data_IF_494759910271
#
_entry.id   IF_494759910271
#
_cell.length_a   1.000
_cell.length_b   1.000
_cell.length_c   1.000
_cell.angle_alpha   90.00
_cell.angle_beta   90.00
_cell.angle_gamma   90.00
#
_symmetry.space_group_name_H-M   'P 1'
#
loop_
_entity.id
_entity.type
_entity.pdbx_description
1 polymer ?
#
# COMPACT_ATOMS: atom_id res chain seq x y z
N UNK A 1 9.50 40.33 -16.94
CA UNK A 1 10.28 39.48 -16.92
C UNK A 1 9.53 38.03 -17.08
N UNK A 2 10.66 37.59 -18.57
CA UNK A 2 9.75 36.28 -18.77
C UNK A 2 10.28 35.20 -17.29
N UNK A 3 9.14 34.06 -17.72
CA UNK A 3 9.07 33.00 -16.62
C UNK A 3 9.71 32.01 -17.22
N UNK A 4 10.67 31.45 -16.51
CA UNK A 4 11.48 29.92 -16.85
C UNK A 4 10.36 28.88 -17.04
N UNK A 5 11.12 27.96 -17.69
CA UNK A 5 10.36 26.79 -18.18
C UNK A 5 9.72 25.84 -16.75
N UNK A 6 10.74 26.14 -16.06
CA UNK A 6 10.95 25.43 -14.32
C UNK A 6 10.05 26.03 -13.73
N UNK A 7 9.95 27.27 -13.63
CA UNK A 7 9.01 27.63 -12.81
C UNK A 7 7.48 28.19 -13.50
N UNK A 8 7.23 27.95 -14.85
CA UNK A 8 6.05 27.86 -15.47
C UNK A 8 5.43 26.33 -14.96
N UNK A 9 6.70 24.81 -14.91
CA UNK A 9 6.38 23.82 -14.50
C UNK A 9 5.59 23.71 -12.94
N UNK A 10 6.70 24.34 -12.19
CA UNK A 10 6.23 24.44 -10.99
C UNK A 10 4.61 25.59 -10.67
N UNK A 11 4.00 26.07 -10.86
CA UNK A 11 2.67 26.78 -11.14
C UNK A 11 1.95 25.93 -11.43
N UNK A 12 2.34 24.98 -12.86
CA UNK A 12 0.69 24.29 -13.83
C UNK A 12 1.04 23.17 -12.68
N UNK A 13 1.88 22.71 -12.19
CA UNK A 13 1.50 21.74 -11.13
C UNK A 13 1.04 22.08 -9.97
N UNK A 14 1.31 23.35 -9.18
CA UNK A 14 0.90 23.36 -7.92
C UNK A 14 -1.10 23.62 -8.23
N UNK A 15 -1.04 24.42 -9.55
CA UNK A 15 -2.24 24.43 -9.56
C UNK A 15 -3.25 23.47 -10.15
N UNK A 16 -3.00 22.42 -10.82
CA UNK A 16 -2.87 21.07 -11.07
C UNK A 16 -3.40 19.94 -9.81
N UNK A 17 -2.59 20.05 -8.42
CA UNK A 17 -2.82 19.33 -7.42
C UNK A 17 -3.47 20.32 -6.17
N UNK A 18 -3.93 21.21 -6.83
CA UNK A 18 -5.26 21.69 -5.98
C UNK A 18 -6.66 21.49 -5.90
N UNK A 19 -6.60 20.78 -7.50
CA UNK A 19 -8.46 19.73 -8.21
C UNK A 19 -8.68 19.22 -6.76
N UNK A 20 -9.74 18.60 -6.55
CA UNK A 20 -10.30 18.13 -5.24
C UNK A 20 -10.46 16.39 -5.94
N UNK A 21 -10.41 16.48 -7.08
CA UNK A 21 -10.64 14.79 -7.49
C UNK A 21 -9.21 14.63 -8.85
N UNK A 22 -8.05 14.35 -7.92
CA UNK A 22 -7.04 14.38 -8.99
C UNK A 22 -7.03 12.43 -8.49
N UNK A 23 -6.39 11.67 -9.88
CA UNK A 23 -5.94 10.67 -9.25
C UNK A 23 -4.74 10.58 -9.23
N UNK A 24 -4.44 8.89 -7.93
CA UNK A 24 -3.16 8.98 -7.55
C UNK A 24 -1.85 8.60 -8.88
N UNK A 25 -2.06 8.82 -9.88
CA UNK A 25 -1.16 8.43 -10.99
C UNK A 25 -0.56 10.02 -11.65
N UNK A 26 -2.03 10.67 -11.71
CA UNK A 26 -1.57 11.98 -11.51
C UNK A 26 -0.87 12.95 -10.63
N UNK A 27 -1.33 12.49 -9.72
CA UNK A 27 -0.44 13.31 -8.47
C UNK A 27 0.78 12.71 -8.54
N UNK A 28 0.95 11.66 -8.98
CA UNK A 28 2.52 11.02 -8.96
C UNK A 28 3.37 11.81 -10.16
N UNK A 29 2.76 11.77 -10.94
CA UNK A 29 3.90 12.42 -12.31
C UNK A 29 3.43 13.86 -11.57
N UNK A 30 3.02 14.47 -11.48
CA UNK A 30 2.72 15.89 -11.09
C UNK A 30 3.55 16.40 -9.63
N UNK A 31 3.62 15.45 -8.88
CA UNK A 31 5.18 15.91 -7.86
C UNK A 31 6.52 15.56 -8.46
N UNK A 32 6.27 14.48 -9.02
CA UNK A 32 7.30 14.13 -10.02
C UNK A 32 8.49 15.11 -10.72
N UNK A 33 7.58 15.55 -11.60
CA UNK A 33 7.55 17.08 -12.55
C UNK A 33 8.11 18.03 -11.59
N UNK A 34 7.52 18.37 -10.47
CA UNK A 34 7.96 19.46 -9.58
C UNK A 34 9.32 19.76 -9.14
N UNK A 35 9.57 18.18 -8.37
CA UNK A 35 10.59 17.53 -7.80
C UNK A 35 12.05 18.00 -8.94
N UNK A 36 11.56 17.51 -10.03
CA UNK A 36 12.48 17.67 -10.93
C UNK A 36 13.02 19.20 -11.17
N UNK A 37 12.21 19.90 -11.76
CA UNK A 37 12.15 21.12 -11.74
C UNK A 37 12.68 22.21 -10.74
N UNK A 38 12.26 21.10 -9.26
CA UNK A 38 13.58 22.42 -8.59
C UNK A 38 14.63 21.56 -8.02
N UNK A 39 14.59 20.53 -8.41
CA UNK A 39 16.40 20.03 -8.50
C UNK A 39 17.01 20.67 -9.54
N UNK A 40 16.78 20.86 -10.49
CA UNK A 40 17.14 21.74 -11.67
C UNK A 40 17.53 23.12 -11.27
N UNK A 41 16.45 23.69 -10.73
CA UNK A 41 16.74 24.99 -10.62
C UNK A 41 18.25 25.28 -8.97
N UNK A 42 17.96 24.48 -8.44
CA UNK A 42 18.73 24.32 -7.14
C UNK A 42 20.24 23.96 -7.91
N UNK A 43 20.49 23.37 -8.74
CA UNK A 43 21.49 22.83 -9.56
C UNK A 43 22.36 24.02 -10.41
N UNK A 44 21.78 25.00 -10.64
CA UNK A 44 21.78 25.97 -11.57
C UNK A 44 22.39 27.62 -10.38
N UNK A 45 21.97 27.19 -9.95
CA UNK A 45 22.36 28.06 -8.65
C UNK A 45 23.76 27.56 -7.90
N UNK A 46 24.02 26.58 -7.85
CA UNK A 46 25.13 26.12 -7.29
C UNK A 46 26.31 26.32 -8.61
N UNK A 47 25.77 26.15 -9.67
CA UNK A 47 26.79 26.21 -11.30
C UNK A 47 27.16 28.69 -11.67
N UNK A 48 26.03 28.90 -11.24
CA UNK A 48 26.22 30.09 -10.77
C UNK A 48 27.50 30.93 -9.94
N UNK A 49 27.42 30.27 -8.57
CA UNK A 49 28.82 30.46 -7.91
C UNK A 49 27.98 31.68 -6.58
N UNK A 50 26.65 32.01 -6.68
CA UNK A 50 25.97 32.95 -5.53
C UNK A 50 25.74 32.25 -4.62
N UNK A 51 25.52 31.05 -4.22
CA UNK A 51 25.34 30.11 -3.04
C UNK A 51 26.83 30.16 -2.58
N UNK A 52 27.06 31.05 -1.27
CA UNK A 52 28.13 30.79 -0.57
C UNK A 52 28.16 29.38 0.46
N UNK A 53 29.34 29.09 1.44
CA UNK A 53 29.12 27.74 1.91
C UNK A 53 28.42 27.19 2.53
N UNK A 54 26.90 28.61 3.00
CA UNK A 54 25.99 27.74 3.60
C UNK A 54 24.80 26.83 2.99
N UNK A 55 25.18 26.49 1.73
CA UNK A 55 23.86 26.01 0.67
C UNK A 55 23.81 24.33 1.14
N UNK A 56 25.28 24.23 1.18
CA UNK A 56 25.57 22.41 1.90
C UNK A 56 24.47 22.02 2.74
N UNK A 57 24.49 23.10 4.13
CA UNK A 57 24.25 23.14 5.32
C UNK A 57 22.90 22.71 5.69
N UNK A 58 21.66 23.24 4.83
CA UNK A 58 20.71 23.13 5.03
C UNK A 58 20.01 21.47 4.63
N UNK A 59 20.18 20.55 5.40
CA UNK A 59 19.50 19.09 5.11
C UNK A 59 18.57 18.87 4.67
N UNK A 60 17.59 20.02 4.01
CA UNK A 60 16.04 20.07 3.90
C UNK A 60 16.21 19.22 2.17
N UNK A 61 16.09 17.79 2.12
CA UNK A 61 15.37 17.53 1.30
C UNK A 61 14.36 18.16 0.40
N UNK A 62 14.66 18.20 -0.92
CA UNK A 62 13.92 18.70 -2.05
C UNK A 62 12.47 17.88 -1.92
N UNK A 63 12.11 17.01 -1.37
CA UNK A 63 11.07 16.33 -1.61
C UNK A 63 10.00 16.75 -0.29
N UNK A 64 10.81 17.34 0.92
CA UNK A 64 10.15 17.97 2.33
C UNK A 64 9.89 19.55 1.57
N UNK A 65 10.36 20.25 0.78
CA UNK A 65 10.48 21.52 0.06
C UNK A 65 9.27 21.25 -0.22
N UNK A 66 8.94 19.79 -1.53
CA UNK A 66 7.90 19.69 -2.41
C UNK A 66 6.87 19.75 -1.24
N UNK A 67 6.78 19.30 -0.58
CA UNK A 67 5.66 18.98 0.70
C UNK A 67 5.15 19.59 1.33
N UNK A 68 5.76 20.85 1.63
CA UNK A 68 5.83 21.87 2.29
C UNK A 68 4.61 22.94 1.58
N UNK A 69 5.09 22.64 0.59
CA UNK A 69 3.93 23.38 -0.97
C UNK A 69 2.63 22.89 -0.92
N UNK A 70 2.84 21.85 -0.80
CA UNK A 70 1.59 20.92 -1.43
C UNK A 70 0.84 20.28 0.01
N UNK A 71 0.67 20.46 1.19
CA UNK A 71 0.42 19.90 2.25
C UNK A 71 0.79 18.74 2.87
N UNK A 72 1.89 17.91 2.16
CA UNK A 72 2.20 16.84 2.08
C UNK A 72 3.40 16.60 3.36
N UNK A 73 3.74 15.74 4.12
CA UNK A 73 4.99 15.29 4.48
C UNK A 73 5.72 14.82 3.37
N UNK A 74 7.17 15.13 3.07
CA UNK A 74 8.65 14.24 2.44
C UNK A 74 8.10 13.04 2.45
N UNK A 75 7.71 12.40 3.18
CA UNK A 75 7.97 10.98 2.74
C UNK A 75 6.50 10.46 2.33
N UNK A 76 5.65 11.26 2.42
CA UNK A 76 4.02 10.99 0.85
C UNK A 76 4.72 11.29 -0.11
N UNK A 77 5.00 12.51 -0.54
CA UNK A 77 6.01 12.90 -1.94
C UNK A 77 6.78 11.88 -2.72
N UNK A 78 8.09 11.30 -1.61
CA UNK A 78 8.37 10.26 -2.02
C UNK A 78 7.74 9.05 -2.36
N UNK A 79 6.31 9.05 -1.72
CA UNK A 79 5.82 7.51 -1.81
C UNK A 79 5.02 7.56 -3.43
N UNK A 80 4.44 8.90 -3.83
CA UNK A 80 4.15 9.44 -4.73
C UNK A 80 4.80 8.95 -5.93
N UNK A 81 5.93 9.83 -5.87
CA UNK A 81 7.06 9.82 -6.86
C UNK A 81 7.83 8.13 -7.53
N UNK A 82 7.01 7.19 -6.50
CA UNK A 82 7.73 6.01 -6.54
C UNK A 82 6.33 5.05 -7.22
N UNK A 83 5.33 6.01 -7.38
CA UNK A 83 4.37 5.16 -8.70
C UNK A 83 4.26 4.95 -9.24
N UNK A 84 5.57 6.70 -10.30
CA UNK A 84 6.17 6.41 -11.47
C UNK A 84 7.03 5.51 -11.50
N UNK A 85 7.29 4.77 -11.18
CA UNK A 85 7.79 3.22 -11.09
C UNK A 85 7.42 1.89 -11.31
N UNK A 86 5.70 2.17 -11.73
CA UNK A 86 4.92 1.24 -11.71
C UNK A 86 4.86 0.85 -12.80
N UNK A 87 4.68 -0.14 -13.83
CA UNK A 87 4.18 -0.31 -15.40
C UNK A 87 2.27 -0.19 -15.37
N UNK A 88 2.38 0.68 -17.11
CA UNK A 88 1.17 1.54 -17.03
C UNK A 88 -0.15 0.80 -16.10
N UNK A 89 -0.05 -0.69 -16.72
CA UNK A 89 -1.26 -1.55 -16.30
C UNK A 89 -1.68 -1.62 -14.78
N UNK A 90 -0.25 -1.57 -14.02
CA UNK A 90 -0.51 -1.74 -12.02
C UNK A 90 -1.10 -0.43 -11.72
N UNK A 91 -0.56 0.82 -12.81
CA UNK A 91 -0.57 1.88 -12.10
C UNK A 91 -2.35 2.50 -12.18
N UNK A 92 -2.79 1.69 -13.55
CA UNK A 92 -4.22 2.07 -13.83
C UNK A 92 -4.76 1.35 -12.51
N UNK A 93 -4.58 0.55 -12.40
CA UNK A 93 -5.57 -0.59 -10.88
C UNK A 93 -5.35 0.18 -9.83
N UNK A 94 -4.11 1.01 -9.47
CA UNK A 94 -4.13 1.96 -8.17
C UNK A 94 -5.38 3.00 -8.38
N UNK A 95 -5.44 3.74 -9.73
CA UNK A 95 -6.47 4.42 -10.36
C UNK A 95 -7.62 3.94 -10.16
N UNK A 96 -7.97 2.81 -10.68
CA UNK A 96 -9.46 1.87 -10.21
C UNK A 96 -9.57 1.64 -8.38
N UNK A 97 -8.60 1.73 -7.61
CA UNK A 97 -8.38 0.92 -6.15
C UNK A 97 -8.34 -0.53 -6.11
N UNK A 98 -8.00 -1.02 -7.28
CA UNK A 98 -7.91 -2.42 -7.01
C UNK A 98 -6.57 -3.06 -6.35
N UNK A 99 -5.71 -1.44 -6.74
CA UNK A 99 -4.51 -1.88 -5.85
C UNK A 99 -4.59 -1.03 -4.82
N UNK A 100 -4.16 -1.30 -3.43
CA UNK A 100 -4.63 0.21 -2.03
C UNK A 100 -3.01 0.89 -2.78
N UNK A 101 -2.75 2.29 -2.15
CA UNK A 101 -1.56 2.93 -2.13
C UNK A 101 -0.28 2.30 -1.49
N UNK A 102 -0.37 2.18 -0.22
CA UNK A 102 0.44 1.45 0.15
C UNK A 102 1.59 0.59 -0.73
N UNK A 103 0.71 -1.08 -0.76
CA UNK A 103 1.01 -1.99 -1.59
C UNK A 103 1.10 -1.87 -3.02
N UNK A 104 0.97 -0.78 -3.73
CA UNK A 104 1.65 -0.26 -5.08
C UNK A 104 2.95 0.25 -4.67
N UNK A 105 2.78 0.95 -3.68
CA UNK A 105 4.17 1.83 -3.26
C UNK A 105 5.55 0.51 -3.03
N UNK A 106 5.20 -0.22 -2.28
CA UNK A 106 5.95 -1.66 -2.19
C UNK A 106 6.24 -2.56 -3.64
N UNK A 107 5.33 -2.58 -4.52
CA UNK A 107 5.37 -3.08 -5.80
C UNK A 107 6.03 -2.37 -6.53
N UNK A 108 6.36 -0.75 -6.43
CA UNK A 108 6.95 -0.26 -7.32
C UNK A 108 8.47 -0.19 -7.06
N UNK A 109 8.86 -1.17 -5.83
CA UNK A 109 10.42 -1.66 -5.67
C UNK A 109 10.45 -2.96 -6.40
N UNK A 110 10.13 -3.82 -7.07
CA UNK A 110 10.20 -5.40 -7.83
C UNK A 110 9.69 -4.45 -9.05
N UNK A 111 11.00 -5.66 -9.47
CA UNK A 111 11.39 -6.02 -11.34
C UNK A 111 10.04 -5.83 -11.78
N UNK A 112 9.97 -4.87 -13.05
CA UNK A 112 8.74 -4.80 -14.60
C UNK A 112 8.48 -6.46 -14.71
N UNK A 113 9.14 -7.53 -14.58
CA UNK A 113 9.03 -8.70 -15.14
C UNK A 113 7.54 -8.88 -13.89
N UNK A 114 7.99 -8.84 -12.46
CA UNK A 114 7.41 -9.46 -11.86
C UNK A 114 6.39 -8.46 -11.40
N UNK A 115 6.08 -7.18 -11.71
CA UNK A 115 4.80 -6.38 -11.79
C UNK A 115 3.59 -6.78 -12.59
N UNK A 116 4.38 -7.23 -13.99
CA UNK A 116 3.45 -8.08 -15.07
C UNK A 116 2.73 -9.17 -14.55
N UNK A 117 3.60 -10.49 -13.85
CA UNK A 117 3.10 -11.15 -13.50
C UNK A 117 1.85 -11.10 -12.06
N UNK A 118 1.77 -9.99 -11.24
CA UNK A 118 1.37 -9.48 -10.14
C UNK A 118 -0.36 -8.92 -10.76
N UNK A 119 0.24 -8.22 -11.70
CA UNK A 119 -0.43 -7.72 -12.91
C UNK A 119 -1.79 -8.71 -13.16
N UNK A 120 -1.32 -9.60 -14.10
CA UNK A 120 -1.93 -11.16 -14.35
C UNK A 120 -2.42 -12.01 -13.61
N UNK A 121 -2.08 -11.62 -11.93
CA UNK A 121 -2.55 -12.63 -11.30
C UNK A 121 -4.02 -11.44 -10.34
N UNK A 122 -3.83 -10.31 -10.50
CA UNK A 122 -4.86 -9.69 -10.04
C UNK A 122 -5.70 -9.27 -11.11
N UNK A 123 -5.73 -9.40 -12.23
CA UNK A 123 -6.71 -9.65 -13.37
C UNK A 123 -7.61 -10.69 -13.34
N UNK A 124 -7.15 -12.02 -13.07
CA UNK A 124 -7.64 -13.14 -12.62
C UNK A 124 -8.40 -13.16 -11.63
N UNK A 125 -7.68 -12.67 -10.36
CA UNK A 125 -8.63 -13.20 -8.89
C UNK A 125 -9.43 -12.18 -8.79
N UNK A 126 -9.12 -10.56 -9.32
CA UNK A 126 -9.83 -9.16 -9.36
C UNK A 126 -9.41 -8.62 -7.84
N UNK A 127 -8.28 -8.88 -7.36
CA UNK A 127 -7.72 -8.09 -6.00
C UNK A 127 -6.60 -8.97 -5.06
N UNK A 128 -5.40 -8.16 -4.92
CA UNK A 128 -4.59 -8.17 -4.32
C UNK A 128 -4.67 -7.54 -2.73
N UNK A 129 -4.15 -8.79 -1.57
CA UNK A 129 -4.10 -8.18 -0.34
C UNK A 129 -2.94 -8.00 0.00
N UNK A 130 -2.60 -6.51 1.14
CA UNK A 130 -0.92 -6.11 1.08
C UNK A 130 0.44 -7.09 1.59
N UNK A 131 -0.68 -8.37 2.09
CA UNK A 131 -0.13 -9.62 2.84
C UNK A 131 1.02 -9.99 1.60
N UNK A 132 0.12 -10.63 0.47
CA UNK A 132 1.25 -10.76 -0.47
C UNK A 132 2.28 -9.93 -1.38
N UNK A 133 2.01 -8.73 -1.36
CA UNK A 133 3.46 -7.94 -2.12
C UNK A 133 4.08 -8.10 -0.83
N UNK A 134 3.91 -7.74 0.36
CA UNK A 134 4.85 -7.79 1.50
C UNK A 134 5.49 -9.07 1.47
N UNK A 135 4.88 -9.99 1.29
CA UNK A 135 5.59 -11.73 0.98
C UNK A 135 6.43 -11.91 -0.03
N UNK A 136 5.94 -10.86 -1.42
CA UNK A 136 6.69 -10.57 -2.49
C UNK A 136 8.42 -9.90 -2.51
N UNK A 137 8.17 -8.55 -1.34
CA UNK A 137 9.32 -7.79 -1.33
C UNK A 137 10.08 -8.56 -0.17
N UNK A 138 9.71 -9.41 0.59
CA UNK A 138 10.58 -9.70 1.80
C UNK A 138 11.32 -11.05 1.07
N UNK A 139 11.31 -11.59 0.18
CA UNK A 139 11.46 -12.58 -0.33
C UNK A 139 13.12 -12.25 -0.88
N UNK A 140 13.68 -13.36 -0.68
CA UNK A 140 15.59 -13.49 -0.75
C UNK A 140 15.83 -13.62 -2.24
N UNK A 141 14.84 -14.87 -3.13
CA UNK A 141 15.39 -14.76 -4.35
C UNK A 141 14.43 -14.67 -5.64
N UNK A 142 13.76 -13.42 -5.20
CA UNK A 142 12.78 -13.18 -6.52
C UNK A 142 13.46 -12.25 -8.21
N UNK A 143 14.93 -12.47 -8.07
CA UNK A 143 15.36 -12.19 -9.34
C UNK A 143 15.69 -13.18 -10.30
N UNK A 144 15.15 -14.41 -9.44
CA UNK A 144 15.43 -15.87 -10.07
C UNK A 144 14.27 -16.79 -10.24
N UNK A 145 13.31 -15.86 -9.38
CA UNK A 145 11.75 -16.38 -9.52
C UNK A 145 10.88 -16.72 -11.11
N UNK A 146 10.39 -17.50 -11.35
CA UNK A 146 9.30 -18.17 -12.09
C UNK A 146 8.02 -17.53 -12.14
N UNK A 147 6.81 -17.09 -13.09
CA UNK A 147 5.64 -16.93 -12.99
C UNK A 147 5.18 -17.86 -11.76
N UNK A 148 5.59 -19.16 -11.70
CA UNK A 148 4.71 -20.05 -10.91
C UNK A 148 5.09 -19.68 -9.41
N UNK A 149 6.22 -19.85 -9.07
CA UNK A 149 6.93 -19.21 -8.11
C UNK A 149 6.31 -18.31 -7.40
N UNK A 150 5.79 -16.63 -8.29
CA UNK A 150 5.32 -15.67 -7.56
C UNK A 150 4.43 -15.91 -7.31
N UNK A 151 3.25 -16.54 -7.95
CA UNK A 151 2.05 -17.34 -7.70
C UNK A 151 2.05 -17.80 -6.47
N UNK A 152 3.11 -18.84 -6.29
CA UNK A 152 3.12 -19.59 -5.00
C UNK A 152 2.92 -18.94 -3.97
N UNK A 153 4.36 -18.00 -3.95
CA UNK A 153 4.39 -17.38 -2.89
C UNK A 153 3.07 -16.20 -2.27
N UNK A 154 2.65 -15.66 -3.03
CA UNK A 154 1.10 -14.56 -3.04
C UNK A 154 0.17 -15.41 -2.34
N UNK A 155 0.02 -16.94 -2.91
CA UNK A 155 -0.74 -17.52 -2.17
C UNK A 155 -0.87 -18.58 -1.13
N UNK A 156 0.52 -19.25 -0.98
CA UNK A 156 1.16 -19.20 0.57
C UNK A 156 0.92 -17.92 1.43
N UNK A 157 1.13 -16.83 0.90
CA UNK A 157 1.12 -15.65 2.02
C UNK A 157 -0.32 -15.54 2.58
N UNK A 158 -1.71 -15.67 2.03
CA UNK A 158 -2.69 -15.80 2.58
C UNK A 158 -3.16 -16.46 3.59
N UNK A 159 -3.76 -16.19 4.29
CA UNK A 159 -4.46 -17.26 5.69
C UNK A 159 -4.85 -18.13 5.17
N UNK A 160 -4.30 -19.28 5.50
CA UNK A 160 -5.15 -20.41 5.22
C UNK A 160 -6.24 -20.51 6.40
N UNK A 161 -7.27 -20.52 5.43
CA UNK A 161 -8.90 -20.55 6.01
C UNK A 161 -8.57 -21.86 6.34
N UNK A 162 -8.55 -21.88 8.09
CA UNK A 162 -8.66 -22.63 9.18
C UNK A 162 -9.93 -23.29 8.87
N UNK A 163 -10.39 -24.69 8.41
CA UNK A 163 -11.36 -25.67 7.92
C UNK A 163 -12.24 -25.99 8.85
N UNK A 164 -12.00 -25.42 10.46
CA UNK A 164 -13.09 -25.18 11.69
C UNK A 164 -13.46 -24.10 11.65
N UNK A 165 -14.89 -24.17 11.32
CA UNK A 165 -16.05 -23.11 11.37
C UNK A 165 -16.08 -23.16 12.73
N UNK A 166 -15.44 -21.87 13.43
CA UNK A 166 -16.11 -21.63 14.81
C UNK A 166 -17.55 -20.66 14.72
N UNK A 167 -18.19 -22.04 15.29
CA UNK A 167 -19.55 -21.82 15.29
C UNK A 167 -18.88 -20.98 17.05
N UNK A 168 -19.46 -19.42 17.00
CA UNK A 168 -19.69 -18.44 18.32
C UNK A 168 -21.08 -18.30 18.99
N UNK A 169 -21.42 -18.31 20.12
CA UNK A 169 -22.79 -17.83 20.29
C UNK A 169 -22.16 -16.34 21.54
N UNK A 170 -23.57 -15.47 20.85
CA UNK A 170 -23.25 -14.06 22.28
C UNK A 170 -23.49 -14.85 23.24
N UNK A 171 -23.12 -14.08 24.08
CA UNK A 171 -23.17 -14.70 25.74
C UNK A 171 -24.07 -14.33 26.02
N UNK A 172 -24.47 -13.39 25.54
CA UNK A 172 -26.20 -12.83 26.26
C UNK A 172 -27.36 -14.24 25.86
N UNK A 173 -27.19 -14.42 24.48
CA UNK A 173 -28.00 -15.88 24.36
C UNK A 173 -27.87 -17.13 24.69
N UNK A 174 -26.49 -17.54 24.94
CA UNK A 174 -26.67 -18.93 26.46
C UNK A 174 -26.34 -18.07 27.74
N UNK A 175 -26.32 -17.04 28.37
CA UNK A 175 -26.41 -16.44 30.14
C UNK A 175 -27.90 -17.20 30.30
N UNK A 176 -28.71 -16.92 29.61
CA UNK A 176 -30.39 -17.15 29.97
C UNK A 176 -30.43 -18.68 29.98
N UNK A 177 -29.78 -19.36 29.77
CA UNK A 177 -29.74 -20.85 30.19
C UNK A 177 -29.09 -21.42 31.40
N UNK A 178 -28.17 -20.58 31.64
CA UNK A 178 -27.12 -20.76 32.84
C UNK A 178 -27.39 -19.79 33.87
N UNK A 179 -27.49 -20.56 35.46
CA UNK A 179 -27.50 -20.01 36.57
C UNK A 179 -26.03 -19.09 36.71
N UNK A 180 -26.22 -17.46 37.09
CA UNK A 180 -24.93 -16.49 37.45
C UNK A 180 -23.69 -16.93 37.86
N UNK A 181 -23.61 -18.13 38.75
CA UNK A 181 -22.42 -18.62 39.45
C UNK A 181 -21.75 -19.75 37.97
N UNK A 182 -22.32 -20.05 37.51
CA UNK A 182 -21.75 -20.99 36.23
C UNK A 182 -20.23 -20.20 35.79
N UNK A 183 -18.92 -20.84 35.91
CA UNK A 183 -17.76 -19.91 35.16
C UNK A 183 -18.48 -20.77 33.69
N UNK A 184 -17.32 -19.92 32.49
CA UNK A 184 -17.35 -20.37 31.22
C UNK A 184 -16.88 -21.37 31.37
N UNK A 185 -16.04 -22.33 31.71
CA UNK A 185 -15.61 -23.60 31.61
C UNK A 185 -16.39 -24.35 31.84
N UNK A 186 -17.28 -24.59 32.83
CA UNK A 186 -18.36 -25.26 33.51
C UNK A 186 -19.53 -25.16 32.60
N UNK A 187 -19.92 -24.20 31.84
CA UNK A 187 -20.75 -24.07 30.81
C UNK A 187 -20.36 -24.66 29.44
N UNK A 188 -19.22 -24.35 28.98
CA UNK A 188 -18.73 -25.47 28.05
C UNK A 188 -18.83 -26.71 28.27
N UNK A 189 -18.55 -27.68 29.61
CA UNK A 189 -18.43 -28.54 29.81
C UNK A 189 -20.05 -29.38 29.76
N UNK A 190 -20.85 -28.46 30.32
CA UNK A 190 -22.35 -28.61 30.05
C UNK A 190 -22.97 -28.61 28.56
N UNK A 191 -22.95 -27.91 27.84
CA UNK A 191 -22.77 -27.56 26.25
C UNK A 191 -22.50 -29.01 25.79
N UNK A 192 -21.13 -29.36 25.80
CA UNK A 192 -20.59 -30.75 25.67
C UNK A 192 -20.96 -32.04 25.59
N UNK A 193 -21.75 -32.18 26.66
CA UNK A 193 -21.88 -33.19 27.41
C UNK A 193 -23.55 -33.44 27.26
N UNK A 194 -24.01 -32.30 26.44
CA UNK A 194 -25.30 -32.15 25.98
C UNK A 194 -25.80 -32.75 24.65
N UNK A 195 -24.01 -31.57 23.82
CA UNK A 195 -24.59 -32.17 22.18
C UNK A 195 -23.83 -34.15 22.12
N UNK A 196 -23.04 -34.25 22.86
CA UNK A 196 -22.74 -36.20 22.96
C UNK A 196 -23.79 -36.74 22.91
N UNK A 197 -25.01 -36.21 24.19
CA UNK A 197 -26.71 -36.53 24.35
C UNK A 197 -27.15 -37.12 23.56
N UNK A 198 -27.12 -35.69 22.70
CA UNK A 198 -28.02 -35.39 21.59
C UNK A 198 -27.41 -36.23 20.17
N UNK A 199 -26.36 -36.09 20.56
CA UNK A 199 -25.74 -37.23 18.96
C UNK A 199 -25.41 -38.64 19.19
N UNK A 200 -25.71 -39.66 20.34
CA UNK A 200 -25.84 -40.61 20.70
C UNK A 200 -27.69 -40.95 20.52
N UNK A 201 -28.53 -39.78 20.64
CA UNK A 201 -29.75 -40.19 20.40
C UNK A 201 -30.47 -40.42 19.10
N UNK A 202 -29.23 -39.41 18.16
CA UNK A 202 -29.50 -39.64 16.60
C UNK A 202 -29.00 -41.18 16.35
N UNK A 203 -28.25 -41.81 17.19
CA UNK A 203 -27.81 -43.46 16.11
C UNK A 203 -28.72 -44.02 16.67
#
# INVERSE_FOLDING_TARGET
>A
KEMSDDEAIIKMVDANIQREEILPSERAFSLKMKMDAMRRQGARVDIDGTCGNDCHKSGIKTADLVGDTVGLKGRQVRNYVRLTYLIPEVLEMVDQGKIQFVPAVDLSYLDEQVQKWVFEYVKENGFIKPVQITALKNHPNLSNANQFNIISIMNDALPKKSKEAKISFSAKKIDKFFPPHYSMKERENIIIQLLEQWSADQV
#
